data_IF_812510052095
#
_entry.id   IF_812510052095
#
_cell.length_a   1.000
_cell.length_b   1.000
_cell.length_c   1.000
_cell.angle_alpha   90.00
_cell.angle_beta   90.00
_cell.angle_gamma   90.00
#
_symmetry.space_group_name_H-M   'P 1'
#
loop_
_entity.id
_entity.type
_entity.pdbx_description
1 polymer ?
#
# COMPACT_ATOMS: atom_id res chain seq x y z
N UNK A 1 70.43 6.64 -0.57
CA UNK A 1 69.54 7.67 0.07
C UNK A 1 68.43 6.89 -0.65
N UNK A 2 67.18 6.80 -0.07
CA UNK A 2 65.93 5.84 -0.36
C UNK A 2 64.93 6.77 -0.01
N UNK A 3 64.02 6.85 -0.99
CA UNK A 3 63.31 8.02 -0.86
C UNK A 3 61.88 7.41 -1.31
N UNK A 4 61.42 7.46 0.33
CA UNK A 4 59.74 6.51 0.36
C UNK A 4 58.60 7.73 0.02
N UNK A 5 58.16 7.07 -0.99
CA UNK A 5 56.87 8.08 -1.74
C UNK A 5 55.46 7.35 -0.75
N UNK A 6 54.85 8.21 0.36
CA UNK A 6 53.62 8.50 0.94
C UNK A 6 52.88 8.08 0.05
N UNK A 7 51.87 7.26 -0.40
CA UNK A 7 50.42 6.89 -1.20
C UNK A 7 49.68 7.12 -0.21
N UNK A 8 49.30 8.99 0.07
CA UNK A 8 47.63 8.92 0.97
C UNK A 8 46.43 8.72 -0.25
N UNK A 9 46.24 8.00 0.15
CA UNK A 9 44.43 7.64 -0.53
C UNK A 9 43.89 8.34 0.19
N UNK A 10 43.32 8.93 -0.55
CA UNK A 10 42.34 9.91 -0.15
C UNK A 10 40.91 9.09 -0.09
N UNK A 11 40.29 8.31 0.75
CA UNK A 11 38.72 7.62 0.63
C UNK A 11 37.85 8.79 0.26
N UNK A 12 37.47 8.84 -0.68
CA UNK A 12 35.94 9.77 -1.18
C UNK A 12 34.79 8.83 -0.31
N UNK A 13 34.27 9.51 1.07
CA UNK A 13 32.87 8.74 1.39
C UNK A 13 32.08 9.06 0.66
N UNK A 14 31.43 8.81 -0.20
CA UNK A 14 30.60 9.04 -0.87
C UNK A 14 29.15 8.86 -0.16
N UNK A 15 28.61 10.05 0.75
CA UNK A 15 27.76 10.10 1.62
C UNK A 15 26.52 9.77 0.28
N UNK A 16 26.18 8.79 0.17
CA UNK A 16 24.73 8.61 -0.39
C UNK A 16 23.68 9.71 0.61
N UNK A 17 23.27 10.54 0.26
CA UNK A 17 22.13 10.90 0.88
C UNK A 17 20.75 10.15 0.36
N UNK A 18 20.45 9.50 1.15
CA UNK A 18 19.17 8.80 1.11
C UNK A 18 18.30 9.72 1.48
N UNK A 19 17.38 9.81 0.74
CA UNK A 19 16.68 10.75 0.91
C UNK A 19 15.21 9.94 1.41
N UNK A 20 15.41 9.41 2.56
CA UNK A 20 14.18 9.17 3.43
C UNK A 20 12.99 9.53 2.94
N UNK A 21 12.07 9.11 2.88
CA UNK A 21 10.59 9.66 2.68
C UNK A 21 10.14 9.06 4.48
N UNK A 22 9.89 10.71 4.74
CA UNK A 22 10.29 11.05 6.22
C UNK A 22 7.62 10.54 6.18
N UNK A 23 7.71 9.89 7.30
CA UNK A 23 6.22 9.92 7.64
C UNK A 23 6.04 11.06 9.14
N UNK A 24 4.58 11.39 9.10
CA UNK A 24 4.38 12.45 9.77
C UNK A 24 3.49 11.54 11.18
N UNK A 25 3.62 11.81 12.14
CA UNK A 25 2.73 11.48 13.36
C UNK A 25 1.76 12.90 14.17
N UNK A 26 0.96 12.42 14.21
CA UNK A 26 -0.07 12.91 15.11
C UNK A 26 -1.16 12.56 16.13
N UNK A 27 -0.89 12.30 16.98
CA UNK A 27 -1.97 11.81 18.21
C UNK A 27 -2.10 10.32 17.68
N UNK A 28 -2.83 9.93 17.12
CA UNK A 28 -3.33 8.40 16.51
C UNK A 28 -2.91 8.12 14.78
N UNK A 29 -3.00 9.15 14.55
CA UNK A 29 -2.37 9.32 12.81
C UNK A 29 -1.32 9.53 12.47
N UNK A 30 -0.92 8.51 11.63
CA UNK A 30 0.35 8.39 10.25
C UNK A 30 -0.05 8.31 9.23
N UNK A 31 0.32 9.58 8.62
CA UNK A 31 0.59 10.01 7.25
C UNK A 31 1.89 10.00 6.51
N UNK A 32 1.68 9.09 5.54
CA UNK A 32 2.57 8.93 4.65
C UNK A 32 2.33 8.95 3.10
N UNK A 33 3.33 8.30 2.19
CA UNK A 33 3.76 9.01 1.02
C UNK A 33 3.00 10.78 0.67
N UNK A 34 3.48 11.55 1.14
CA UNK A 34 2.86 12.89 0.57
C UNK A 34 3.17 13.42 -0.98
N UNK A 35 2.64 13.61 -1.69
CA UNK A 35 2.75 13.99 -3.28
C UNK A 35 1.75 14.49 -3.67
N UNK A 36 2.51 15.67 -5.05
CA UNK A 36 1.03 16.09 -5.74
C UNK A 36 2.25 15.72 -6.69
N UNK A 37 1.04 16.31 -8.09
CA UNK A 37 1.45 16.37 -9.57
C UNK A 37 2.07 17.59 -9.63
N UNK A 38 2.93 17.91 -11.11
CA UNK A 38 3.41 18.70 -11.56
C UNK A 38 2.26 19.47 -12.41
N UNK A 39 2.46 20.80 -12.19
CA UNK A 39 1.71 21.24 -13.29
C UNK A 39 2.33 22.73 -14.25
N UNK A 40 1.07 22.56 -14.97
CA UNK A 40 1.81 23.58 -16.54
C UNK A 40 1.97 24.79 -16.07
N UNK A 41 2.03 25.70 -16.84
CA UNK A 41 2.55 27.13 -16.53
C UNK A 41 1.14 27.72 -16.70
N UNK A 42 0.77 28.18 -15.63
CA UNK A 42 -0.22 28.76 -15.67
C UNK A 42 -1.87 28.42 -14.89
N UNK A 43 -1.13 26.88 -14.40
CA UNK A 43 -2.53 26.34 -14.00
C UNK A 43 -2.53 27.20 -12.10
N UNK A 44 -3.87 27.33 -11.97
CA UNK A 44 -4.56 27.80 -10.98
C UNK A 44 -4.85 26.70 -9.87
N UNK A 45 -4.65 25.75 -9.96
CA UNK A 45 -5.19 24.15 -9.22
C UNK A 45 -4.21 23.51 -9.48
N UNK A 46 -3.76 22.85 -8.22
CA UNK A 46 -2.69 21.18 -8.43
C UNK A 46 -4.03 20.52 -7.30
N UNK A 47 -3.59 19.10 -7.35
CA UNK A 47 -3.78 17.69 -6.58
C UNK A 47 -2.89 17.56 -5.60
N UNK A 48 -2.80 17.33 -4.72
CA UNK A 48 -1.71 16.54 -3.49
C UNK A 48 -2.76 15.09 -3.13
N UNK A 49 -1.90 14.20 -2.87
CA UNK A 49 -2.37 12.64 -2.46
C UNK A 49 -1.39 12.16 -1.03
N UNK A 50 -1.88 11.51 -0.37
CA UNK A 50 -1.24 11.15 0.44
C UNK A 50 -1.80 9.56 0.82
N UNK A 51 -1.81 9.33 2.35
CA UNK A 51 -2.01 8.14 2.60
C UNK A 51 -2.32 8.17 4.43
N UNK A 52 -3.79 8.19 5.50
CA UNK A 52 -3.48 8.21 6.44
C UNK A 52 -3.87 7.31 7.18
N UNK A 53 -3.35 6.68 8.34
CA UNK A 53 -3.68 5.62 8.81
C UNK A 53 -4.12 5.89 10.27
N UNK A 54 -5.07 5.52 11.06
CA UNK A 54 -5.36 6.06 11.89
C UNK A 54 -5.82 4.99 13.39
N UNK A 55 -4.45 5.12 13.68
CA UNK A 55 -4.13 3.60 14.93
C UNK A 55 -4.99 3.81 15.86
N UNK A 56 -5.90 4.86 15.68
CA UNK A 56 -6.33 5.14 17.14
C UNK A 56 -7.74 4.43 17.33
N UNK A 57 -8.28 4.32 18.77
CA UNK A 57 -9.76 3.78 18.76
C UNK A 57 -10.90 4.47 18.25
N UNK A 58 -10.90 5.68 18.08
CA UNK A 58 -11.82 6.81 17.43
C UNK A 58 -11.57 7.05 16.62
N UNK A 59 -12.63 7.57 15.27
CA UNK A 59 -12.63 8.45 14.55
C UNK A 59 -12.41 9.63 14.09
N UNK A 60 -11.47 10.19 12.97
CA UNK A 60 -11.04 11.72 13.16
C UNK A 60 -11.39 11.83 12.02
N UNK A 61 -10.88 13.19 11.84
CA UNK A 61 -11.97 13.66 10.25
C UNK A 61 -10.32 14.92 9.51
N UNK A 62 -9.90 14.84 8.15
CA UNK A 62 -9.55 15.68 7.83
C UNK A 62 -9.99 16.94 7.03
N UNK A 63 -10.27 17.98 7.46
CA UNK A 63 -10.72 19.14 7.33
C UNK A 63 -10.18 19.64 5.94
N UNK A 64 -9.19 19.71 5.73
CA UNK A 64 -8.16 20.44 4.20
C UNK A 64 -6.70 21.13 5.10
N UNK A 65 -6.52 21.81 4.74
CA UNK A 65 -5.26 22.10 4.77
C UNK A 65 -4.88 23.81 4.55
N UNK A 66 -3.64 24.32 4.76
CA UNK A 66 -2.91 25.17 4.47
C UNK A 66 -1.49 25.37 3.88
N UNK A 67 -0.96 26.08 3.27
CA UNK A 67 0.19 25.88 2.37
C UNK A 67 0.33 27.32 1.68
N UNK A 68 1.69 27.56 2.07
CA UNK A 68 2.64 28.48 1.05
C UNK A 68 2.20 28.60 -0.64
N UNK A 69 2.20 27.34 -0.97
CA UNK A 69 2.18 26.92 -2.58
C UNK A 69 0.45 27.24 -3.06
N UNK A 70 -0.47 27.61 -2.26
CA UNK A 70 -1.75 28.01 -2.83
C UNK A 70 -2.59 28.65 -1.58
N UNK A 71 -2.98 29.36 -2.46
CA UNK A 71 -4.16 30.19 -1.16
C UNK A 71 -5.17 29.25 -0.72
N UNK A 72 -5.59 28.28 -0.98
CA UNK A 72 -6.83 27.51 0.24
C UNK A 72 -6.51 26.06 -1.02
N UNK A 73 -6.79 25.18 0.76
CA UNK A 73 -6.52 23.59 0.69
C UNK A 73 -7.71 22.95 1.05
N UNK A 74 -8.73 22.07 -0.19
CA UNK A 74 -9.57 21.97 0.05
C UNK A 74 -9.55 19.90 -0.01
N UNK A 75 -10.43 19.72 0.57
CA UNK A 75 -10.99 18.15 0.64
C UNK A 75 -11.87 18.16 -0.69
N UNK A 76 -11.36 16.97 -1.49
CA UNK A 76 -12.28 16.59 -2.81
C UNK A 76 -12.64 15.07 -2.97
N UNK A 77 -13.75 14.90 -3.15
CA UNK A 77 -13.73 13.37 -3.89
C UNK A 77 -13.88 13.38 -5.51
N UNK A 78 -13.91 12.37 -6.16
CA UNK A 78 -14.03 12.40 -7.62
C UNK A 78 -15.39 11.05 -7.48
N UNK A 79 -16.45 11.14 -8.12
CA UNK A 79 -17.59 10.16 -7.37
C UNK A 79 -18.02 9.84 -8.79
N UNK A 80 -18.67 8.72 -9.47
CA UNK A 80 -19.75 8.58 -10.57
C UNK A 80 -21.18 8.85 -10.10
N UNK A 81 -21.50 9.88 -10.59
CA UNK A 81 -22.90 9.96 -10.99
C UNK A 81 -23.11 10.45 -11.94
N UNK A 82 -24.27 9.08 -12.52
CA UNK A 82 -25.06 8.63 -13.81
C UNK A 82 -23.88 8.73 -14.73
N UNK A 83 -23.16 7.79 -14.36
CA UNK A 83 -21.76 7.33 -15.35
C UNK A 83 -20.80 8.79 -15.68
N UNK A 84 -20.70 10.07 -15.06
CA UNK A 84 -20.17 11.40 -15.35
C UNK A 84 -19.44 11.33 -14.10
N UNK A 85 -17.93 11.10 -14.26
CA UNK A 85 -17.17 12.03 -12.99
C UNK A 85 -17.34 13.04 -12.66
N UNK A 86 -17.43 13.41 -11.27
CA UNK A 86 -17.80 14.69 -10.96
C UNK A 86 -16.64 15.36 -10.04
N UNK A 87 -16.38 15.97 -9.70
CA UNK A 87 -16.06 16.53 -8.30
C UNK A 87 -16.60 17.27 -7.90
N UNK A 88 -16.42 17.12 -6.26
CA UNK A 88 -17.04 17.62 -5.58
C UNK A 88 -16.29 17.92 -4.17
N UNK A 89 -16.26 19.12 -3.73
CA UNK A 89 -16.03 19.70 -2.30
C UNK A 89 -16.50 18.91 -0.74
N UNK A 90 -15.57 18.01 0.20
CA UNK A 90 -16.22 17.33 0.96
C UNK A 90 -16.41 18.44 1.71
N UNK A 91 -17.06 19.28 2.14
CA UNK A 91 -16.91 21.11 2.94
C UNK A 91 -17.20 20.43 4.22
N UNK A 92 -17.46 19.16 4.97
CA UNK A 92 -17.09 18.94 6.36
C UNK A 92 -16.35 18.05 6.77
N UNK A 93 -15.03 17.66 5.73
CA UNK A 93 -13.71 17.04 5.59
C UNK A 93 -13.88 15.68 5.10
N UNK A 94 -13.19 14.70 5.50
CA UNK A 94 -12.92 13.18 4.67
C UNK A 94 -12.75 12.50 6.56
N UNK A 95 -13.75 11.77 6.84
CA UNK A 95 -13.73 10.85 7.82
C UNK A 95 -12.61 9.89 7.46
N UNK A 96 -12.39 9.58 8.97
CA UNK A 96 -10.81 8.67 8.69
C UNK A 96 -11.28 7.80 10.28
N UNK A 97 -12.02 6.78 9.73
CA UNK A 97 -12.74 5.78 10.50
C UNK A 97 -11.30 5.00 11.96
N UNK A 98 -11.76 4.62 12.98
CA UNK A 98 -10.79 3.90 13.68
C UNK A 98 -10.30 2.63 13.29
N UNK A 99 -9.16 2.58 13.01
CA UNK A 99 -8.30 1.18 12.94
C UNK A 99 -8.18 1.18 11.49
N UNK A 100 -8.64 2.47 10.61
CA UNK A 100 -8.61 2.29 9.11
C UNK A 100 -7.33 3.05 8.33
N UNK A 101 -7.04 2.98 7.16
CA UNK A 101 -6.44 3.54 6.34
C UNK A 101 -7.43 4.00 5.18
N UNK A 102 -6.90 5.41 4.83
CA UNK A 102 -7.87 5.96 4.11
C UNK A 102 -6.43 7.05 2.72
N UNK A 103 -6.96 6.48 1.77
CA UNK A 103 -5.49 6.78 0.29
C UNK A 103 -6.66 8.08 -0.19
N UNK A 104 -5.93 9.22 -0.24
CA UNK A 104 -6.41 9.93 -1.16
C UNK A 104 -5.09 9.33 -2.63
N UNK A 105 -5.96 9.64 -3.51
CA UNK A 105 -5.32 9.37 -4.55
C UNK A 105 -5.56 9.62 -5.65
N UNK A 106 -4.94 9.53 -6.84
CA UNK A 106 -5.79 9.82 -8.69
C UNK A 106 -7.20 9.48 -9.20
N UNK A 107 -8.19 9.72 -8.85
CA UNK A 107 -9.32 9.07 -9.37
C UNK A 107 -10.46 9.30 -8.55
N UNK A 108 -9.85 9.35 -6.76
CA UNK A 108 -10.36 9.51 -5.97
C UNK A 108 -10.30 10.58 -5.13
N UNK A 109 -10.36 10.34 -3.41
CA UNK A 109 -10.11 11.59 -2.39
C UNK A 109 -8.83 11.70 -2.63
N UNK A 110 -9.01 13.72 -2.89
CA UNK A 110 -7.40 14.40 -2.82
C UNK A 110 -7.58 15.72 -2.50
N UNK A 111 -6.26 16.32 -1.83
CA UNK A 111 -6.39 17.33 -1.85
C UNK A 111 -6.58 18.33 -2.83
N UNK A 112 -7.20 19.48 -2.90
CA UNK A 112 -7.00 20.47 -4.15
C UNK A 112 -6.43 21.78 -3.74
N UNK A 113 -5.29 21.94 -3.89
CA UNK A 113 -4.78 23.47 -3.84
C UNK A 113 -4.96 24.35 -4.77
N UNK A 114 -6.02 25.33 -4.28
CA UNK A 114 -6.97 26.51 -5.14
C UNK A 114 -5.84 27.67 -5.29
N UNK A 115 -5.57 28.23 -6.38
CA UNK A 115 -5.16 29.43 -6.53
C UNK A 115 -3.66 29.72 -6.13
N UNK A 116 -3.26 28.59 -6.83
CA UNK A 116 -1.56 28.31 -6.97
C UNK A 116 -1.07 29.58 -6.88
N UNK A 117 0.05 29.84 -6.03
CA UNK A 117 0.96 31.17 -6.11
C UNK A 117 2.12 30.97 -6.90
N UNK A 118 2.50 29.87 -7.64
CA UNK A 118 3.66 29.26 -8.70
C UNK A 118 2.93 27.53 -9.30
N UNK A 119 3.69 27.55 -10.27
CA UNK A 119 3.30 25.87 -11.02
C UNK A 119 4.08 25.25 -9.94
N UNK A 120 3.46 24.43 -10.04
CA UNK A 120 4.53 23.13 -8.97
C UNK A 120 5.44 22.55 -10.12
N UNK A 121 6.95 22.45 -9.85
CA UNK A 121 7.45 21.65 -10.57
C UNK A 121 7.79 20.70 -10.72
N UNK A 122 8.19 19.22 -11.52
CA UNK A 122 9.07 18.09 -10.95
C UNK A 122 9.80 18.10 -10.07
N UNK A 123 10.35 17.31 -8.97
CA UNK A 123 11.54 17.40 -8.09
C UNK A 123 10.96 18.48 -7.03
N UNK A 124 9.84 19.47 -7.29
CA UNK A 124 9.49 20.38 -6.04
C UNK A 124 9.41 19.98 -4.74
N UNK A 125 9.66 20.84 -3.63
CA UNK A 125 8.93 20.72 -2.72
C UNK A 125 8.23 21.64 -2.22
N UNK A 126 7.15 21.40 -0.69
CA UNK A 126 6.73 22.14 -0.52
C UNK A 126 6.23 21.72 0.84
N UNK A 127 5.80 23.01 1.67
CA UNK A 127 5.32 22.33 3.11
C UNK A 127 3.57 22.69 2.97
N UNK A 128 3.21 21.65 3.56
CA UNK A 128 1.56 21.81 3.70
C UNK A 128 0.91 21.44 5.07
N UNK A 129 0.16 22.06 6.01
CA UNK A 129 -0.09 22.25 7.02
C UNK A 129 -1.53 21.29 7.04
N UNK A 130 -1.60 20.24 7.66
CA UNK A 130 -2.99 19.17 7.81
C UNK A 130 -3.99 20.15 8.62
N UNK A 131 -5.17 20.00 8.85
CA UNK A 131 -6.07 20.24 9.32
C UNK A 131 -7.04 19.08 9.57
N UNK A 132 -6.39 18.69 10.78
CA UNK A 132 -7.70 17.24 11.59
C UNK A 132 -8.48 18.05 12.46
N UNK A 133 -9.77 17.13 12.90
CA UNK A 133 -10.50 17.21 13.54
C UNK A 133 -10.68 17.22 15.17
N UNK A 134 -9.70 16.26 15.72
CA UNK A 134 -9.78 15.97 16.82
C UNK A 134 -7.97 15.77 17.18
N UNK A 135 -7.37 15.28 16.00
CA UNK A 135 -5.22 15.55 16.46
C UNK A 135 -5.15 16.87 16.10
N UNK A 136 -5.73 17.70 15.51
CA UNK A 136 -5.16 18.84 15.36
C UNK A 136 -4.73 19.18 14.09
N UNK A 137 -3.44 19.96 13.97
CA UNK A 137 -2.57 20.56 13.04
C UNK A 137 -0.93 19.93 13.22
N UNK A 138 -1.09 19.56 11.88
CA UNK A 138 0.42 19.07 11.54
C UNK A 138 1.19 19.25 10.21
N UNK A 139 2.37 19.71 9.96
CA UNK A 139 3.34 20.37 8.68
C UNK A 139 3.41 18.95 8.23
N UNK A 140 3.73 18.85 6.98
CA UNK A 140 3.53 17.82 5.63
C UNK A 140 4.68 18.23 4.68
N UNK A 141 5.49 17.78 4.45
CA UNK A 141 6.24 17.79 2.98
C UNK A 141 5.99 16.88 1.83
N UNK A 142 5.31 17.67 1.09
CA UNK A 142 4.99 17.30 -0.47
C UNK A 142 5.79 17.54 -1.02
N UNK A 143 6.00 16.27 -2.35
CA UNK A 143 7.00 16.62 -3.03
C UNK A 143 6.51 16.28 -4.71
N UNK A 144 6.73 16.95 -5.45
CA UNK A 144 5.70 16.76 -6.76
C UNK A 144 6.56 15.49 -7.54
N UNK A 145 5.62 15.21 -8.13
CA UNK A 145 5.93 14.19 -9.04
C UNK A 145 5.97 14.61 -10.93
N UNK A 146 5.40 13.89 -11.82
CA UNK A 146 5.83 14.24 -12.64
C UNK A 146 4.18 14.51 -13.67
N UNK A 147 4.42 15.16 -14.73
CA UNK A 147 3.13 16.46 -14.78
C UNK A 147 2.01 14.78 -14.96
N UNK A 148 2.12 13.53 -15.57
CA UNK A 148 1.20 12.41 -15.83
C UNK A 148 1.20 11.30 -14.69
N UNK A 149 1.78 11.47 -14.10
CA UNK A 149 2.83 10.63 -13.74
C UNK A 149 2.34 9.71 -12.06
N UNK A 150 2.43 9.06 -11.79
CA UNK A 150 2.23 8.17 -10.81
C UNK A 150 3.03 8.94 -9.46
N UNK A 151 2.66 8.73 -8.30
CA UNK A 151 3.85 9.01 -7.10
C UNK A 151 5.20 8.73 -7.33
N UNK A 152 5.96 10.12 -6.87
CA UNK A 152 7.42 10.28 -7.49
C UNK A 152 8.01 8.85 -6.08
N UNK A 153 9.20 8.16 -7.15
CA UNK A 153 10.15 6.72 -7.02
C UNK A 153 10.07 7.04 -5.28
N UNK A 154 10.35 8.08 -4.62
CA UNK A 154 11.55 8.19 -3.48
C UNK A 154 9.62 8.63 -2.23
N UNK A 155 8.20 8.60 -2.88
CA UNK A 155 7.02 8.52 -2.37
C UNK A 155 6.40 7.27 -2.24
N UNK A 156 7.15 6.47 -2.75
CA UNK A 156 6.28 4.64 -3.36
C UNK A 156 7.80 4.10 -2.58
N UNK A 157 8.62 4.58 -2.41
CA UNK A 157 9.88 3.84 -1.53
C UNK A 157 10.07 3.83 -0.12
N UNK A 158 9.36 4.22 0.57
CA UNK A 158 8.90 4.22 1.79
C UNK A 158 7.97 4.52 2.91
N UNK A 159 6.72 3.27 2.76
CA UNK A 159 6.13 3.13 3.37
C UNK A 159 7.27 2.11 4.85
N UNK A 160 7.84 2.40 5.36
CA UNK A 160 8.31 1.43 6.09
C UNK A 160 7.96 1.05 7.34
N UNK A 161 7.35 -0.35 6.64
CA UNK A 161 6.07 -1.03 6.62
C UNK A 161 6.41 -1.41 8.50
N UNK A 162 5.75 -0.28 9.05
CA UNK A 162 5.90 -0.55 10.65
C UNK A 162 4.47 -0.74 10.81
N UNK A 163 4.14 -1.76 10.21
CA UNK A 163 3.08 -2.66 10.70
C UNK A 163 1.63 -3.65 9.62
N UNK A 164 2.34 -3.50 8.68
CA UNK A 164 2.15 -4.37 7.58
C UNK A 164 1.30 -3.24 6.77
N UNK A 165 1.18 -2.06 6.68
CA UNK A 165 0.32 -1.15 5.92
C UNK A 165 0.57 -1.46 4.23
N UNK A 166 1.49 -1.24 4.21
CA UNK A 166 1.81 -1.83 2.70
C UNK A 166 1.65 -2.98 1.98
N UNK A 167 1.37 -3.95 2.73
CA UNK A 167 1.09 -5.29 2.73
C UNK A 167 -0.52 -5.24 2.18
N UNK A 168 -1.82 -4.54 3.94
CA UNK A 168 -3.01 -3.98 3.60
C UNK A 168 -3.11 -3.34 2.43
N UNK A 169 -2.54 -2.60 1.80
CA UNK A 169 -2.70 -1.50 1.05
C UNK A 169 -2.57 -2.60 -0.87
N UNK A 170 -1.71 -3.14 -0.47
CA UNK A 170 -1.78 -4.24 -1.85
C UNK A 170 -2.64 -5.13 -1.98
N UNK A 171 -3.13 -5.97 -1.41
CA UNK A 171 -4.44 -6.63 -1.23
C UNK A 171 -5.70 -5.90 -1.14
N UNK A 172 -6.10 -4.90 -0.01
CA UNK A 172 -6.82 -4.04 -0.39
C UNK A 172 -7.32 -3.16 -2.01
N UNK A 173 -6.19 -2.75 -2.60
CA UNK A 173 -6.40 -2.82 -3.93
C UNK A 173 -6.61 -3.61 -5.41
N UNK A 174 -6.11 -4.83 -5.15
CA UNK A 174 -6.12 -6.20 -5.71
C UNK A 174 -7.29 -6.62 -5.51
N UNK A 175 -7.95 -6.89 -4.65
CA UNK A 175 -9.16 -7.87 -3.96
C UNK A 175 -10.56 -7.32 -3.64
N UNK A 176 -10.25 -5.98 -2.70
CA UNK A 176 -11.41 -5.18 -2.05
C UNK A 176 -12.35 -4.61 -2.73
N UNK A 177 -13.54 -4.69 -2.57
CA UNK A 177 -14.81 -5.01 -3.25
C UNK A 177 -16.05 -3.95 -3.41
N UNK A 178 -16.68 -3.23 -3.22
CA UNK A 178 -18.06 -2.32 -2.64
C UNK A 178 -18.91 -3.42 -1.96
N UNK A 179 -19.29 -4.28 -3.17
CA UNK A 179 -20.09 -5.61 -2.74
C UNK A 179 -19.60 -6.54 -1.76
N UNK A 180 -18.37 -6.68 -1.83
CA UNK A 180 -17.28 -7.77 -1.21
C UNK A 180 -16.21 -7.34 -0.60
N UNK A 181 -16.33 -6.80 0.77
CA UNK A 181 -15.13 -6.08 1.62
C UNK A 181 -14.34 -7.27 1.83
N UNK A 182 -12.86 -7.14 1.71
CA UNK A 182 -11.99 -7.78 1.93
C UNK A 182 -11.11 -7.14 3.63
N UNK A 183 -11.21 -7.82 4.52
CA UNK A 183 -10.70 -7.80 5.49
C UNK A 183 -9.25 -8.51 5.74
N UNK A 184 -8.40 -7.82 6.05
CA UNK A 184 -6.98 -8.34 6.23
C UNK A 184 -6.46 -8.59 7.61
N UNK A 185 -5.92 -9.22 8.16
CA UNK A 185 -5.40 -9.60 9.21
C UNK A 185 -5.35 -11.39 9.48
N UNK A 186 -4.25 -11.82 10.27
CA UNK A 186 -3.33 -10.49 10.72
C UNK A 186 -1.94 -10.35 9.55
N UNK A 187 -1.27 -9.54 9.81
CA UNK A 187 0.07 -9.47 9.06
C UNK A 187 1.21 -9.66 9.76
N UNK A 188 2.16 -10.60 9.13
CA UNK A 188 3.34 -10.64 9.60
C UNK A 188 4.38 -10.49 8.68
N UNK A 189 6.06 -10.23 9.07
CA UNK A 189 6.78 -9.81 8.08
C UNK A 189 8.00 -9.97 8.38
N UNK A 190 8.77 -10.54 7.60
CA UNK A 190 10.32 -10.94 8.19
C UNK A 190 11.31 -10.55 7.19
N UNK A 191 11.82 -9.21 7.23
CA UNK A 191 12.44 -8.42 6.01
C UNK A 191 11.85 -8.61 4.92
N UNK A 192 11.97 -8.46 4.20
CA UNK A 192 11.18 -8.15 2.12
C UNK A 192 10.30 -9.37 2.15
N UNK A 193 9.77 -10.15 3.01
CA UNK A 193 8.83 -11.24 3.08
C UNK A 193 7.77 -10.76 4.24
N UNK A 194 6.11 -10.86 3.51
CA UNK A 194 4.75 -10.92 4.37
C UNK A 194 4.40 -11.82 4.05
N UNK A 195 3.17 -12.14 5.11
CA UNK A 195 2.14 -12.79 4.77
C UNK A 195 0.81 -12.60 5.64
N UNK A 196 -0.08 -12.08 5.01
CA UNK A 196 -1.03 -11.52 5.49
C UNK A 196 -2.45 -12.87 5.37
N UNK A 197 -3.21 -12.77 6.58
CA UNK A 197 -4.07 -13.61 5.95
C UNK A 197 -5.37 -12.48 5.63
N UNK A 198 -6.09 -13.02 4.96
CA UNK A 198 -7.56 -11.99 4.44
C UNK A 198 -8.66 -13.31 4.56
N UNK A 199 -9.93 -12.39 4.53
CA UNK A 199 -11.48 -12.92 4.54
C UNK A 199 -11.99 -11.86 3.92
N UNK A 200 -12.95 -12.49 2.93
CA UNK A 200 -13.99 -11.77 2.26
C UNK A 200 -14.79 -12.95 1.70
N UNK A 201 -16.46 -12.49 1.96
CA UNK A 201 -17.47 -13.25 1.17
C UNK A 201 -17.45 -14.60 1.61
N UNK A 202 -16.97 -14.73 3.04
CA UNK A 202 -17.50 -16.22 3.93
C UNK A 202 -15.82 -17.04 3.28
N UNK A 203 -15.00 -16.63 2.66
CA UNK A 203 -14.08 -17.38 2.17
C UNK A 203 -12.96 -16.82 2.96
N UNK A 204 -11.56 -17.44 3.49
CA UNK A 204 -10.70 -16.53 3.70
C UNK A 204 -9.40 -17.70 2.79
N UNK A 205 -7.79 -16.80 3.29
CA UNK A 205 -6.82 -17.50 3.03
C UNK A 205 -5.47 -17.01 3.51
N UNK A 206 -4.27 -17.05 3.19
CA UNK A 206 -2.92 -16.62 3.55
C UNK A 206 -3.02 -16.07 2.46
N UNK A 207 -1.84 -14.49 1.84
CA UNK A 207 -1.05 -13.91 0.68
C UNK A 207 0.33 -13.97 1.26
N UNK A 208 1.34 -14.55 0.78
CA UNK A 208 2.23 -14.27 0.51
C UNK A 208 2.76 -13.43 -0.16
N UNK A 209 3.40 -12.27 0.32
CA UNK A 209 4.18 -11.00 -0.26
C UNK A 209 5.30 -10.83 -0.59
N UNK A 210 6.27 -10.35 -1.73
CA UNK A 210 7.51 -10.03 -1.37
C UNK A 210 8.23 -8.57 -1.78
N UNK A 211 8.54 -8.13 -1.20
CA UNK A 211 9.31 -7.26 -1.65
C UNK A 211 9.98 -7.02 -2.54
N UNK A 212 9.98 -6.06 -3.81
CA UNK A 212 10.84 -6.01 -4.96
C UNK A 212 11.15 -4.83 -4.92
N UNK A 213 12.14 -4.36 -5.24
CA UNK A 213 12.07 -3.07 -5.82
C UNK A 213 11.39 -2.05 -4.74
N UNK A 214 11.86 -1.99 -3.12
CA UNK A 214 10.70 -1.53 -2.45
C UNK A 214 9.56 -1.65 -2.36
N UNK A 215 8.97 -2.70 -3.34
CA UNK A 215 7.12 -2.46 -3.60
C UNK A 215 6.77 -3.72 -3.28
N UNK A 216 5.99 -4.35 -2.39
CA UNK A 216 5.40 -5.29 -2.13
C UNK A 216 4.47 -5.91 -3.11
N UNK A 217 4.61 -7.31 -3.98
CA UNK A 217 3.75 -7.42 -4.73
C UNK A 217 3.52 -9.23 -3.79
N UNK A 218 2.32 -9.44 -4.63
CA UNK A 218 1.42 -10.78 -4.12
C UNK A 218 2.19 -11.74 -4.77
N UNK A 219 3.07 -13.05 -4.07
CA UNK A 219 3.66 -13.96 -5.05
C UNK A 219 2.25 -14.94 -5.21
N UNK A 220 1.88 -15.70 -4.21
CA UNK A 220 0.50 -16.65 -4.52
C UNK A 220 -0.45 -16.61 -2.99
N UNK A 221 -1.70 -17.14 -3.40
CA UNK A 221 -2.46 -17.33 -2.27
C UNK A 221 -2.53 -18.87 -1.89
N UNK A 222 -2.38 -19.25 -0.77
CA UNK A 222 -3.02 -20.64 -0.40
C UNK A 222 -3.67 -20.97 1.54
N UNK A 223 -3.97 -21.54 1.80
CA UNK A 223 -4.42 -21.61 3.71
C UNK A 223 -3.48 -22.29 4.31
N UNK A 224 -3.53 -23.31 4.34
CA UNK A 224 -2.61 -24.20 5.63
C UNK A 224 -1.37 -24.42 5.32
N UNK A 225 -0.91 -24.46 4.37
CA UNK A 225 0.51 -24.51 3.46
C UNK A 225 1.50 -23.32 4.18
N UNK A 226 0.95 -22.23 3.86
CA UNK A 226 1.96 -20.86 4.32
C UNK A 226 1.35 -20.67 6.01
N UNK A 227 0.99 -21.59 6.66
CA UNK A 227 0.96 -21.30 8.15
C UNK A 227 2.16 -22.23 8.65
N UNK A 228 2.77 -22.93 7.95
CA UNK A 228 4.03 -24.14 8.49
C UNK A 228 4.83 -23.78 7.64
N UNK A 229 6.15 -24.44 8.29
CA UNK A 229 7.64 -24.16 7.71
C UNK A 229 8.25 -25.08 6.09
N UNK A 230 7.60 -26.27 6.36
CA UNK A 230 7.42 -26.79 5.19
C UNK A 230 6.33 -26.04 3.45
N UNK A 231 5.18 -26.00 3.84
CA UNK A 231 4.44 -25.60 2.82
C UNK A 231 5.50 -23.97 2.55
N UNK A 232 5.83 -23.14 2.88
CA UNK A 232 6.47 -21.86 2.86
C UNK A 232 8.07 -22.36 2.06
N UNK A 233 8.35 -23.07 2.66
CA UNK A 233 9.78 -23.75 1.67
C UNK A 233 9.37 -24.30 0.60
N UNK A 234 8.37 -25.19 0.68
CA UNK A 234 7.55 -25.36 -1.02
C UNK A 234 7.16 -23.82 -1.65
N UNK A 235 7.01 -22.79 -1.11
CA UNK A 235 6.79 -21.53 -1.94
C UNK A 235 7.55 -21.26 -2.06
N UNK A 236 8.96 -21.43 -1.62
CA UNK A 236 10.49 -20.97 -2.15
C UNK A 236 11.08 -19.59 -1.06
N UNK A 237 10.41 -20.30 0.30
CA UNK A 237 11.52 -19.39 1.08
C UNK A 237 12.30 -20.19 1.90
N UNK A 238 13.39 -19.49 1.72
CA UNK A 238 14.96 -19.54 2.43
C UNK A 238 14.29 -20.53 3.77
N UNK A 239 14.54 -21.98 4.17
CA UNK A 239 14.68 -22.34 5.40
C UNK A 239 14.27 -21.83 6.81
N UNK A 240 15.43 -21.31 7.36
CA UNK A 240 15.87 -20.54 8.50
C UNK A 240 14.54 -19.34 8.09
N UNK A 241 14.29 -18.70 7.01
CA UNK A 241 13.33 -17.75 7.29
C UNK A 241 12.04 -18.31 7.23
N UNK A 242 11.53 -18.95 6.42
CA UNK A 242 10.24 -19.80 6.95
C UNK A 242 10.19 -20.67 7.71
N UNK A 243 10.86 -21.16 9.14
CA UNK A 243 10.66 -21.24 10.49
C UNK A 243 10.68 -20.19 11.29
N UNK A 244 11.26 -18.78 11.14
CA UNK A 244 10.76 -17.48 11.96
C UNK A 244 9.11 -17.33 11.51
N UNK A 245 9.23 -17.05 10.02
CA UNK A 245 8.07 -16.60 9.47
C UNK A 245 6.68 -17.71 10.05
N UNK A 246 6.74 -19.18 10.04
CA UNK A 246 5.77 -19.45 10.81
C UNK A 246 5.64 -19.60 12.45
N UNK A 247 6.34 -19.37 13.24
CA UNK A 247 6.48 -18.72 14.58
C UNK A 247 5.97 -17.40 14.59
N UNK A 248 6.09 -16.24 13.80
CA UNK A 248 5.18 -15.61 13.69
C UNK A 248 3.89 -15.34 13.46
N UNK A 249 3.52 -16.43 11.96
CA UNK A 249 2.37 -16.35 11.71
C UNK A 249 1.11 -17.16 12.95
N UNK A 250 1.67 -18.34 13.53
CA UNK A 250 1.03 -18.84 15.27
C UNK A 250 0.99 -17.77 16.25
N UNK A 251 2.17 -17.44 16.16
CA UNK A 251 1.89 -16.09 17.37
C UNK A 251 0.76 -15.09 17.15
N UNK A 252 0.93 -15.33 15.93
CA UNK A 252 -0.73 -13.94 15.42
C UNK A 252 -1.80 -14.42 15.44
N UNK A 253 -1.81 -15.38 14.59
CA UNK A 253 -3.13 -15.85 14.53
C UNK A 253 -3.73 -16.83 15.85
N UNK A 254 -2.94 -16.58 16.99
CA UNK A 254 -3.73 -17.28 18.32
C UNK A 254 -4.24 -16.21 18.61
N UNK A 255 -4.45 -14.90 18.52
CA UNK A 255 -5.67 -13.79 19.05
C UNK A 255 -6.19 -13.79 18.26
N UNK A 256 -6.75 -14.30 17.24
CA UNK A 256 -7.92 -14.47 16.39
C UNK A 256 -8.98 -15.05 16.93
N UNK A 257 -10.54 -15.05 16.64
CA UNK A 257 -11.31 -16.28 16.95
C UNK A 257 -10.98 -17.71 15.78
N UNK A 258 -11.38 -18.50 16.68
CA UNK A 258 -11.39 -19.73 16.13
C UNK A 258 -12.28 -19.95 15.16
N UNK A 259 -13.33 -19.30 14.48
CA UNK A 259 -13.99 -19.29 13.24
C UNK A 259 -13.19 -18.54 12.13
N UNK A 260 -12.30 -17.46 12.63
CA UNK A 260 -11.38 -16.99 11.28
C UNK A 260 -10.69 -17.68 10.82
N UNK A 261 -9.81 -18.70 12.05
CA UNK A 261 -8.33 -19.15 11.44
C UNK A 261 -9.16 -20.46 11.20
N UNK A 262 -10.24 -21.63 11.08
CA UNK A 262 -10.90 -21.89 10.06
C UNK A 262 -11.16 -21.48 8.67
N UNK A 263 -11.56 -20.06 8.59
CA UNK A 263 -11.64 -19.86 7.39
C UNK A 263 -10.27 -19.32 6.67
N UNK A 264 -8.93 -19.06 7.20
CA UNK A 264 -7.66 -19.02 6.45
C UNK A 264 -7.21 -20.00 6.26
N UNK A 265 -7.76 -21.26 7.17
CA UNK A 265 -6.76 -22.71 6.77
C UNK A 265 -7.88 -23.10 5.66
N UNK A 266 -9.11 -22.89 5.66
CA UNK A 266 -10.01 -23.24 4.12
C UNK A 266 -9.62 -22.98 2.33
N UNK A 267 -8.67 -22.08 2.39
CA UNK A 267 -8.45 -21.94 0.82
C UNK A 267 -7.79 -22.95 0.39
N UNK A 268 -8.48 -23.79 -0.31
CA UNK A 268 -8.05 -24.77 -1.51
C UNK A 268 -7.03 -24.97 -2.14
N UNK A 269 -5.70 -26.25 -1.95
CA UNK A 269 -4.52 -25.28 -3.08
C UNK A 269 -4.00 -24.16 -3.06
N UNK A 270 -3.08 -24.02 -4.08
CA UNK A 270 -2.00 -22.61 -4.35
C UNK A 270 -2.75 -21.98 -5.63
N UNK A 271 -2.68 -20.54 -5.28
CA UNK A 271 -2.68 -19.52 -6.73
C UNK A 271 -1.89 -18.71 -6.58
N UNK A 272 -1.10 -18.80 -8.00
CA UNK A 272 0.46 -18.20 -8.33
C UNK A 272 -0.20 -16.84 -8.62
N UNK A 273 0.28 -15.89 -8.26
CA UNK A 273 0.19 -14.40 -9.09
C UNK A 273 0.85 -14.39 -10.12
N UNK A 274 0.73 -13.96 -11.09
CA UNK A 274 1.70 -13.62 -12.68
C UNK A 274 2.61 -12.25 -11.77
N UNK A 275 3.56 -12.04 -12.95
CA UNK A 275 4.19 -10.76 -12.49
C UNK A 275 3.58 -9.55 -12.86
N UNK A 276 2.92 -9.44 -13.14
CA UNK A 276 2.09 -7.70 -13.10
C UNK A 276 1.13 -8.14 -12.28
N UNK A 277 0.62 -8.48 -11.56
CA UNK A 277 -0.61 -8.72 -10.35
C UNK A 277 -1.77 -9.28 -10.98
N UNK A 278 -1.67 -9.59 -12.24
CA UNK A 278 -3.47 -10.04 -12.79
C UNK A 278 -3.27 -11.59 -12.58
N UNK A 279 -4.82 -11.73 -12.54
CA UNK A 279 -5.68 -13.66 -12.11
C UNK A 279 -4.86 -14.38 -13.08
N UNK A 280 -4.48 -14.88 -12.74
CA UNK A 280 -4.55 -16.32 -13.86
C UNK A 280 -5.23 -16.33 -14.62
N UNK A 281 -5.32 -16.56 -15.76
CA UNK A 281 -6.76 -17.06 -16.72
C UNK A 281 -6.93 -18.72 -16.08
N UNK A 282 -8.30 -18.91 -15.67
CA UNK A 282 -8.52 -19.85 -15.43
C UNK A 282 -8.83 -21.05 -16.98
N UNK A 283 -7.55 -21.63 -16.73
CA UNK A 283 -7.12 -23.06 -17.67
C UNK A 283 -8.25 -23.73 -17.15
N UNK A 284 -9.57 -24.24 -17.18
CA UNK A 284 -10.41 -25.06 -17.18
C UNK A 284 -9.59 -26.54 -18.01
N UNK A 285 -8.97 -27.24 -17.75
CA UNK A 285 -8.68 -28.41 -17.86
C UNK A 285 -10.01 -29.84 -17.66
N UNK A 286 -11.19 -29.27 -18.07
CA UNK A 286 -11.84 -30.13 -18.24
C UNK A 286 -11.71 -31.61 -19.00
N UNK A 287 -10.70 -32.89 -18.73
CA UNK A 287 -10.45 -33.63 -18.90
C UNK A 287 -11.71 -34.66 -19.14
N UNK A 288 -12.46 -34.55 -20.13
CA UNK A 288 -13.63 -35.32 -20.50
C UNK A 288 -13.09 -36.83 -21.22
N UNK A 289 -12.79 -38.11 -20.13
CA UNK A 289 -12.76 -39.15 -20.42
C UNK A 289 -14.46 -39.74 -21.28
N UNK A 290 -14.09 -39.66 -22.69
CA UNK A 290 -15.31 -40.23 -23.32
C UNK A 290 -15.01 -41.51 -23.41
N UNK A 291 -15.56 -42.34 -22.73
CA UNK A 291 -15.70 -43.47 -23.32
C UNK A 291 -16.37 -44.13 -25.00
N UNK A 292 -15.84 -44.16 -25.66
CA UNK A 292 -16.84 -45.14 -26.62
C UNK A 292 -16.95 -46.43 -26.92
N UNK A 293 -18.28 -46.78 -26.54
CA UNK A 293 -18.51 -48.40 -26.98
C UNK A 293 -19.55 -48.19 -27.83
N UNK A 294 -19.11 -48.80 -29.55
CA UNK A 294 -20.15 -49.76 -30.22
C UNK A 294 -21.84 -49.59 -30.94
N UNK A 295 -22.03 -49.54 -31.85
CA UNK A 295 -21.64 -50.45 -32.92
C UNK A 295 -22.80 -51.15 -33.75
N UNK A 296 -22.72 -51.39 -35.02
CA UNK A 296 -24.00 -52.22 -35.61
C UNK A 296 -25.28 -51.50 -36.05
N UNK A 297 -25.22 -51.70 -36.99
CA UNK A 297 -25.96 -51.61 -38.53
C UNK A 297 -25.76 -50.98 -39.89
#
# INVERSE_FOLDING_TARGET
>A
MKLKHLLIGALLSLLSNEATAQDYKIGNLIITAPWSRATPKGAAVAAGFLVIHNSGGSPDRLLGGESDAAKEVQVHEMAMDNQIMKMRQLARGLEIPAGATVELKPGGYHLMLMGLARPLSQDDRYKMTLNFERAGKTDVEFRVGGVGGAAPAASQGHLHDQGGHGVVAVLMTTFDRPEARLKVEPVVMDGDLAIAGWVQDGRGGRALLRRVSGQWKIVLCAGEPLKHRTGMVTAGIEPMQAGRMAALVLAAESKLAPATIALLDSFEGTMMMGADGAHPATHGQGTSTGHGAHGHH
#
